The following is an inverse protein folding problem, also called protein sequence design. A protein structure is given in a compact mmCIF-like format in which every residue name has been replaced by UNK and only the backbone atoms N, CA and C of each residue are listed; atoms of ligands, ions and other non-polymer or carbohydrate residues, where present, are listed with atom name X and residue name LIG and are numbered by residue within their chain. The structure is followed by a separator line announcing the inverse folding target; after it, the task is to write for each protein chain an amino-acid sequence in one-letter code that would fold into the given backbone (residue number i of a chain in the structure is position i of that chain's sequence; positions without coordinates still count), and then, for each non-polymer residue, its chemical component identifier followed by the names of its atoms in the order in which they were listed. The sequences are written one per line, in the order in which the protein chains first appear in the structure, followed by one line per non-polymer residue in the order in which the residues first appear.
data_IF_215545441013
#
_entry.id   IF_215545441013
#
_cell.length_a   1.000
_cell.length_b   1.000
_cell.length_c   1.000
_cell.angle_alpha   90.00
_cell.angle_beta   90.00
_cell.angle_gamma   90.00
#
_symmetry.space_group_name_H-M   'P 1'
#
loop_
_entity.id
_entity.type
_entity.pdbx_description
1 polymer ?
#
# COMPACT_ATOMS: atom_id res chain seq x y z
N UNK A 1 -38.13 26.67 12.76
CA UNK A 1 -37.58 26.73 11.18
C UNK A 1 -36.08 27.39 11.61
N UNK A 2 -35.11 26.57 11.64
CA UNK A 2 -33.87 26.62 10.85
C UNK A 2 -32.54 27.65 10.78
N UNK A 3 -31.51 27.19 10.75
CA UNK A 3 -30.43 26.28 10.95
C UNK A 3 -29.69 26.60 11.51
N UNK A 4 -28.97 25.45 12.40
CA UNK A 4 -27.86 25.15 13.20
C UNK A 4 -26.71 24.98 12.26
N UNK A 5 -26.11 26.12 12.10
CA UNK A 5 -24.67 25.53 10.81
C UNK A 5 -23.73 24.97 11.67
N UNK A 6 -23.88 23.87 10.95
CA UNK A 6 -22.96 22.41 11.29
C UNK A 6 -21.52 23.32 10.93
N UNK A 7 -20.13 23.60 11.36
CA UNK A 7 -19.44 23.65 11.43
C UNK A 7 -18.65 22.71 10.40
N UNK A 8 -18.77 22.91 9.09
CA UNK A 8 -17.74 22.12 8.02
C UNK A 8 -16.08 22.14 8.42
N UNK A 9 -15.78 21.30 9.42
CA UNK A 9 -14.23 21.04 9.95
C UNK A 9 -14.21 20.06 8.28
N UNK A 10 -13.83 20.57 7.39
CA UNK A 10 -12.99 20.47 6.27
C UNK A 10 -11.46 20.11 7.24
N UNK A 11 -11.99 19.05 7.54
CA UNK A 11 -10.79 18.28 8.14
C UNK A 11 -9.63 17.33 6.88
N UNK A 12 -9.13 18.49 6.48
CA UNK A 12 -7.41 18.19 5.30
C UNK A 12 -6.92 17.50 6.32
N UNK A 13 -6.92 16.21 5.95
CA UNK A 13 -6.51 14.84 6.31
C UNK A 13 -5.06 14.94 6.10
N UNK A 14 -3.81 15.53 6.90
CA UNK A 14 -2.97 15.53 6.62
C UNK A 14 -1.97 14.17 6.44
N UNK A 15 -2.02 13.73 5.27
CA UNK A 15 -1.12 12.19 5.15
C UNK A 15 -0.22 12.24 6.14
N UNK A 16 -0.51 11.20 7.02
CA UNK A 16 0.59 10.77 8.43
C UNK A 16 1.24 10.10 7.33
N UNK A 17 2.39 11.51 7.30
CA UNK A 17 3.92 10.40 6.52
C UNK A 17 4.36 9.22 7.60
N UNK A 18 3.23 9.07 8.70
CA UNK A 18 3.98 7.89 9.61
C UNK A 18 4.36 6.53 8.57
N UNK A 19 5.68 6.27 9.55
CA UNK A 19 6.39 4.41 9.00
C UNK A 19 5.42 3.22 8.83
N UNK A 20 5.25 2.94 7.53
CA UNK A 20 4.11 2.18 7.29
C UNK A 20 4.13 0.98 7.91
N UNK A 21 3.20 -0.42 8.24
CA UNK A 21 3.83 -1.23 9.06
C UNK A 21 2.74 -2.93 8.15
N UNK A 22 3.64 -3.54 8.53
CA UNK A 22 2.68 -4.64 7.65
C UNK A 22 2.42 -5.72 8.65
N UNK A 23 1.40 -5.67 9.21
CA UNK A 23 0.94 -6.83 10.10
C UNK A 23 0.56 -7.86 9.36
N UNK A 24 0.56 -9.58 10.25
CA UNK A 24 0.05 -10.67 9.32
C UNK A 24 -1.09 -10.50 8.54
N UNK A 25 -1.96 -10.01 8.93
CA UNK A 25 -3.02 -9.86 8.02
C UNK A 25 -3.98 -11.32 8.13
N UNK A 26 -4.44 -11.23 6.70
CA UNK A 26 -5.25 -12.45 6.48
C UNK A 26 -5.10 -12.64 4.71
N UNK A 27 -6.21 -13.67 4.18
CA UNK A 27 -5.71 -13.51 2.75
C UNK A 27 -6.42 -12.34 1.82
N UNK A 28 -6.88 -11.35 2.26
CA UNK A 28 -7.54 -10.31 1.64
C UNK A 28 -6.54 -8.85 2.03
N UNK A 29 -5.65 -8.84 3.15
CA UNK A 29 -4.72 -7.73 3.41
C UNK A 29 -3.71 -8.06 4.62
N UNK A 30 -2.73 -7.52 4.36
CA UNK A 30 -1.97 -7.72 5.44
C UNK A 30 -0.18 -8.67 4.72
N UNK A 31 0.49 -9.44 5.33
CA UNK A 31 1.59 -10.02 5.07
C UNK A 31 1.02 -11.55 4.36
N UNK A 32 0.23 -12.15 5.04
CA UNK A 32 -0.43 -13.29 4.32
C UNK A 32 -1.28 -12.78 2.73
N UNK A 33 -1.83 -12.03 2.71
CA UNK A 33 -2.04 -11.54 1.13
C UNK A 33 -1.07 -11.36 0.33
N UNK A 34 -0.11 -10.14 0.52
CA UNK A 34 1.09 -9.95 0.52
C UNK A 34 1.79 -11.47 -0.64
N UNK A 35 2.41 -12.10 0.67
CA UNK A 35 3.29 -13.47 0.21
C UNK A 35 2.30 -14.55 -0.70
N UNK A 36 0.76 -14.63 -0.54
CA UNK A 36 0.11 -15.48 -1.20
C UNK A 36 -0.06 -15.07 -2.83
N UNK A 37 -0.41 -13.29 -2.94
CA UNK A 37 -0.42 -12.60 -4.33
C UNK A 37 0.24 -12.49 -5.14
N UNK A 38 1.49 -11.88 -4.43
CA UNK A 38 2.49 -11.36 -4.83
C UNK A 38 4.22 -11.55 -4.32
N UNK A 39 4.71 -12.50 -3.51
CA UNK A 39 5.69 -13.53 -3.32
C UNK A 39 5.71 -14.80 -4.04
N UNK A 40 5.36 -15.25 -3.27
CA UNK A 40 5.07 -16.64 -3.45
C UNK A 40 4.14 -16.96 -4.55
N UNK A 41 3.06 -16.40 -4.72
CA UNK A 41 1.92 -16.86 -5.94
C UNK A 41 0.93 -17.58 -5.69
N UNK A 42 0.85 -18.09 -4.78
CA UNK A 42 -0.32 -19.50 -4.27
C UNK A 42 -1.38 -19.19 -3.46
N UNK A 43 -1.88 -17.95 -3.71
CA UNK A 43 -3.25 -17.53 -3.19
C UNK A 43 -4.01 -18.48 -4.09
N UNK A 44 -5.53 -18.92 -2.68
CA UNK A 44 -6.66 -19.75 -3.57
C UNK A 44 -7.32 -19.21 -4.90
N UNK A 45 -6.93 -17.49 -5.49
CA UNK A 45 -7.45 -17.20 -6.52
C UNK A 45 -6.84 -16.90 -7.26
N UNK A 46 -5.60 -17.79 -7.45
CA UNK A 46 -4.83 -17.42 -8.64
C UNK A 46 -3.74 -16.06 -7.91
N UNK A 47 -2.25 -16.18 -8.55
CA UNK A 47 -1.07 -15.01 -8.01
C UNK A 47 -1.88 -13.70 -9.06
N UNK A 48 -0.82 -12.33 -8.48
CA UNK A 48 -1.36 -11.07 -9.04
C UNK A 48 -0.32 -10.94 -9.67
N UNK A 49 0.16 -9.58 -9.41
CA UNK A 49 1.66 -9.57 -10.06
C UNK A 49 2.98 -9.82 -9.10
N UNK A 50 3.80 -10.55 -9.08
CA UNK A 50 4.79 -11.11 -8.57
C UNK A 50 5.67 -10.19 -8.47
N UNK A 51 6.75 -10.14 -7.39
CA UNK A 51 7.71 -9.61 -6.91
C UNK A 51 8.97 -10.67 -7.43
N UNK A 52 10.25 -10.33 -7.83
CA UNK A 52 11.35 -11.35 -8.40
C UNK A 52 11.07 -12.38 -7.55
N UNK A 53 11.94 -13.48 -7.67
CA UNK A 53 11.41 -15.12 -7.24
C UNK A 53 12.64 -14.86 -6.00
N UNK A 54 12.53 -15.52 -4.75
CA UNK A 54 12.98 -15.06 -3.70
C UNK A 54 13.25 -14.21 -2.57
N UNK A 55 11.87 -12.82 -2.89
CA UNK A 55 12.04 -11.60 -2.90
C UNK A 55 11.60 -12.09 -0.89
N UNK A 56 12.16 -11.70 -0.06
CA UNK A 56 11.97 -11.51 1.28
C UNK A 56 10.71 -10.62 1.93
N UNK A 57 10.05 -10.85 3.09
CA UNK A 57 9.22 -10.26 4.08
C UNK A 57 10.24 -8.90 4.44
N UNK A 58 11.27 -8.86 4.59
CA UNK A 58 12.12 -7.59 5.21
C UNK A 58 12.10 -6.71 3.69
N UNK A 59 12.56 -7.30 2.75
CA UNK A 59 12.74 -6.54 1.34
C UNK A 59 11.67 -5.78 1.01
N UNK A 60 9.77 -6.59 1.07
CA UNK A 60 8.62 -5.93 0.68
C UNK A 60 8.37 -4.71 2.08
N UNK A 61 8.67 -4.80 3.60
CA UNK A 61 8.51 -4.01 4.36
C UNK A 61 9.94 -2.58 4.16
N UNK A 62 10.84 -2.94 4.20
CA UNK A 62 11.84 -1.85 2.87
C UNK A 62 11.36 -0.96 1.84
N UNK A 63 10.64 -1.80 1.20
CA UNK A 63 10.12 -1.37 0.13
C UNK A 63 8.92 -0.40 0.15
N UNK A 64 7.89 -1.05 1.09
CA UNK A 64 6.61 -0.55 1.54
C UNK A 64 7.35 1.24 2.12
N UNK A 65 8.08 1.30 3.31
CA UNK A 65 8.41 2.36 3.76
C UNK A 65 9.14 3.39 2.77
N UNK A 66 9.76 2.75 1.96
CA UNK A 66 10.31 4.11 0.55
C UNK A 66 9.07 4.00 -0.03
N UNK A 67 8.43 3.77 -0.83
CA UNK A 67 7.39 4.04 -1.41
C UNK A 67 6.17 5.18 -0.91
N UNK A 68 5.56 4.56 0.73
CA UNK A 68 5.02 5.46 1.11
C UNK A 68 5.63 7.13 1.60
N UNK A 69 6.86 7.14 2.14
CA UNK A 69 7.78 8.22 2.45
C UNK A 69 8.33 8.89 0.96
N UNK A 70 8.74 8.55 0.15
CA UNK A 70 9.51 8.87 -1.17
C UNK A 70 8.63 8.97 -2.41
N UNK A 71 7.40 8.32 -2.74
CA UNK A 71 6.61 7.83 -3.69
C UNK A 71 5.54 9.06 -3.93
N UNK A 72 5.09 8.91 -5.22
CA UNK A 72 3.82 9.66 -5.20
C UNK A 72 2.35 9.32 -4.84
N UNK A 73 1.72 10.07 -4.02
CA UNK A 73 0.21 9.60 -3.76
C UNK A 73 -0.30 9.92 -4.81
N UNK A 74 -1.20 8.76 -5.38
CA UNK A 74 -2.29 8.83 -6.71
C UNK A 74 -3.55 8.49 -6.03
N UNK A 75 -3.80 8.54 -4.97
CA UNK A 75 -5.25 8.92 -4.36
C UNK A 75 -5.60 9.85 -4.04
N UNK A 76 -6.78 10.31 -4.00
CA UNK A 76 -7.21 11.63 -3.31
C UNK A 76 -6.89 11.87 -1.37
N UNK A 77 -6.36 13.12 -1.71
CA UNK A 77 -5.55 13.40 0.10
C UNK A 77 -6.88 12.98 1.26
N UNK A 78 -7.78 13.48 0.85
CA UNK A 78 -9.06 13.16 1.48
C UNK A 78 -9.63 11.64 2.04
N UNK A 79 -9.37 10.60 1.39
CA UNK A 79 -9.88 9.13 1.04
C UNK A 79 -9.46 8.62 2.29
N UNK A 80 -9.63 7.41 3.28
CA UNK A 80 -9.02 6.65 4.14
C UNK A 80 -7.69 5.74 3.34
N UNK A 81 -8.65 5.45 2.48
CA UNK A 81 -7.60 4.62 1.76
C UNK A 81 -6.27 5.34 0.84
N UNK A 82 -4.94 5.12 0.87
CA UNK A 82 -4.00 5.49 0.14
C UNK A 82 -3.52 5.00 -0.15
N UNK A 83 -3.52 5.31 -1.86
CA UNK A 83 -2.22 4.72 -2.32
C UNK A 83 -1.47 5.70 -3.22
N UNK A 84 -0.25 4.73 -3.06
CA UNK A 84 1.33 5.65 -3.33
C UNK A 84 2.02 4.90 -4.43
N UNK A 85 3.04 5.33 -5.63
CA UNK A 85 3.55 4.41 -6.41
C UNK A 85 5.01 5.44 -6.48
N UNK A 86 6.03 4.13 -6.78
CA UNK A 86 7.56 4.59 -6.95
C UNK A 86 8.08 3.41 -7.75
N UNK A 87 9.22 3.73 -8.71
CA UNK A 87 9.58 2.95 -9.54
C UNK A 87 10.81 2.74 -8.35
N UNK A 88 11.04 1.72 -7.81
CA UNK A 88 12.41 1.53 -6.58
C UNK A 88 12.73 0.03 -7.59
N UNK A 89 13.95 -0.49 -7.21
CA UNK A 89 14.80 -1.75 -7.23
C UNK A 89 14.19 -2.61 -5.62
N UNK A 90 13.84 -3.73 -6.09
CA UNK A 90 13.03 -4.71 -5.20
C UNK A 90 13.80 -5.93 -5.80
N UNK A 91 14.71 -7.01 -4.82
CA UNK A 91 15.72 -7.56 -4.87
C UNK A 91 15.91 -7.80 -6.63
N UNK A 92 17.02 -7.41 -6.81
CA UNK A 92 17.41 -6.57 -8.16
C UNK A 92 16.73 -6.54 -9.42
N UNK A 93 15.34 -6.58 -9.35
CA UNK A 93 14.79 -5.81 -10.17
C UNK A 93 13.63 -4.81 -10.17
N UNK A 94 14.09 -3.69 -11.00
CA UNK A 94 13.38 -2.17 -11.28
C UNK A 94 11.84 -2.39 -11.37
N UNK A 95 11.49 -1.78 -10.28
CA UNK A 95 9.98 -1.80 -10.84
C UNK A 95 9.03 -0.51 -10.56
N UNK A 96 8.18 -0.17 -10.97
CA UNK A 96 6.73 0.31 -10.55
C UNK A 96 6.15 -0.55 -9.28
N UNK A 97 6.33 0.20 -8.12
CA UNK A 97 5.65 -0.69 -7.01
C UNK A 97 4.69 0.55 -6.51
N UNK A 98 3.45 0.02 -6.19
CA UNK A 98 2.12 0.18 -5.43
C UNK A 98 1.87 -0.31 -4.16
N UNK A 99 1.54 0.37 -2.97
CA UNK A 99 1.57 0.53 -1.88
C UNK A 99 0.13 1.26 -1.43
N UNK A 100 -0.86 -0.46 -1.01
CA UNK A 100 -2.04 -0.19 -0.60
C UNK A 100 -2.29 0.43 1.11
N UNK A 101 -2.72 1.78 1.76
CA UNK A 101 -2.46 1.96 2.86
C UNK A 101 -3.67 2.18 3.57
N UNK A 102 -4.15 1.83 4.79
CA UNK A 102 -5.18 2.71 5.73
C UNK A 102 -4.59 3.44 6.31
N UNK A 103 -4.63 4.68 5.98
CA UNK A 103 -4.13 6.78 6.18
C UNK A 103 -4.74 6.52 7.89
N UNK A 104 -6.30 6.01 8.02
CA UNK A 104 -6.58 6.20 9.31
C UNK A 104 -6.21 5.53 10.36
N UNK A 105 -5.61 4.20 9.77
CA UNK A 105 -4.72 3.08 10.66
C UNK A 105 -3.30 3.24 10.82
N UNK A 106 -2.95 4.74 11.02
CA UNK A 106 -1.53 4.47 10.59
C UNK A 106 -0.79 4.51 9.48
N UNK A 107 -0.97 3.90 8.92
CA UNK A 107 -0.15 3.88 7.36
C UNK A 107 -0.24 1.95 7.50
N UNK A 108 -0.92 1.35 8.04
CA UNK A 108 -1.24 -0.09 8.33
C UNK A 108 -1.60 -0.44 6.67
N UNK A 109 -0.27 -1.48 6.25
CA UNK A 109 -0.22 -1.48 4.86
C UNK A 109 -1.28 -2.82 4.95
N UNK A 110 -2.16 -2.17 3.18
CA UNK A 110 -3.13 -3.59 3.32
C UNK A 110 -2.90 -4.15 2.34
N UNK A 111 -2.08 -4.06 0.89
CA UNK A 111 -1.06 -4.51 -0.01
C UNK A 111 -0.05 -3.78 -0.44
N UNK A 112 1.11 -4.46 -1.17
CA UNK A 112 1.61 -3.92 -1.82
C UNK A 112 2.35 -5.08 -3.40
N UNK A 113 2.35 -4.27 -4.11
CA UNK A 113 2.60 -5.20 -5.03
C UNK A 113 3.45 -3.90 -6.32
N UNK A 114 4.47 -4.75 -7.22
CA UNK A 114 5.65 -4.61 -8.61
C UNK A 114 3.96 -4.67 -9.64
N UNK A 115 3.47 -3.19 -10.23
CA UNK A 115 2.75 -2.88 -11.58
C UNK A 115 3.35 -3.56 -12.70
N UNK A 116 3.13 -3.89 -13.31
CA UNK A 116 3.72 -5.11 -14.51
C UNK A 116 2.72 -5.89 -15.50
N UNK A 117 1.95 -4.83 -15.83
CA UNK A 117 0.66 -4.71 -16.74
C UNK A 117 -0.05 -3.50 -16.59
N UNK A 118 0.09 -2.52 -17.88
CA UNK A 118 -0.54 -1.71 -18.40
C UNK A 118 -0.90 -2.57 -19.63
N UNK A 119 -2.44 -3.85 -19.96
CA UNK A 119 -3.12 -3.28 -20.99
C UNK A 119 -3.35 -2.03 -21.38
#
# INVERSE_FOLDING_TARGET
MVHNAGSNYSTSRVPHRTKPRIEEGNLNEGWKHIDARHVTGNHPKGSGDLFPSGTTRKQIEDAAQIVVKKGTRISDPSKRIQTFEKVIKVNGRRDLVRVIVDADDFNRVITIFPVRGGG
#
